data_IF_619670954058
#
_entry.id   IF_619670954058
#
_cell.length_a   1.000
_cell.length_b   1.000
_cell.length_c   1.000
_cell.angle_alpha   90.00
_cell.angle_beta   90.00
_cell.angle_gamma   90.00
#
_symmetry.space_group_name_H-M   'P 1'
#
loop_
_entity.id
_entity.type
_entity.pdbx_description
1 polymer ?
#
# COMPACT_ATOMS: atom_id res chain seq x y z
N UNK A 1 -15.27 -75.40 11.33
CA UNK A 1 -15.12 -74.63 12.62
C UNK A 1 -16.25 -73.72 13.28
N UNK A 2 -16.96 -74.26 13.66
CA UNK A 2 -17.98 -73.35 14.80
C UNK A 2 -18.73 -72.01 14.58
N UNK A 3 -20.11 -71.82 13.82
CA UNK A 3 -21.45 -72.40 14.85
C UNK A 3 -21.79 -72.24 15.74
N UNK A 4 -22.71 -71.39 16.07
CA UNK A 4 -24.08 -70.96 16.34
C UNK A 4 -24.48 -70.12 17.23
N UNK A 5 -25.75 -69.49 17.70
CA UNK A 5 -26.81 -70.08 16.73
C UNK A 5 -27.85 -69.40 17.57
N UNK A 6 -28.86 -69.05 16.82
CA UNK A 6 -30.54 -69.25 17.81
C UNK A 6 -30.89 -67.62 18.68
N UNK A 7 -31.78 -67.16 18.88
CA UNK A 7 -33.19 -67.69 18.73
C UNK A 7 -34.01 -66.41 18.34
N UNK A 8 -35.06 -66.14 17.66
CA UNK A 8 -36.76 -66.72 17.80
C UNK A 8 -37.43 -65.49 18.49
N UNK A 9 -39.11 -65.59 17.33
CA UNK A 9 -40.21 -65.54 18.09
C UNK A 9 -40.80 -64.41 18.88
N UNK A 10 -41.76 -63.32 18.38
CA UNK A 10 -42.66 -63.60 17.90
C UNK A 10 -43.89 -62.95 18.91
N UNK A 11 -44.85 -62.19 18.59
CA UNK A 11 -46.53 -61.94 18.75
C UNK A 11 -46.62 -60.47 18.86
N UNK A 12 -47.46 -59.98 18.36
CA UNK A 12 -48.89 -59.64 18.58
C UNK A 12 -49.11 -58.77 19.49
N UNK A 13 -49.54 -57.13 19.35
CA UNK A 13 -50.63 -56.43 20.58
C UNK A 13 -51.34 -55.47 20.14
N UNK A 14 -52.09 -55.70 20.03
CA UNK A 14 -53.56 -54.59 19.80
C UNK A 14 -53.17 -53.04 19.70
N UNK A 15 -53.65 -52.13 19.01
CA UNK A 15 -53.99 -50.95 19.48
C UNK A 15 -55.58 -50.87 20.13
N UNK A 16 -55.55 -49.57 21.29
CA UNK A 16 -56.78 -48.88 20.62
C UNK A 16 -56.99 -47.06 21.15
N UNK A 17 -57.12 -45.97 20.17
CA UNK A 17 -57.52 -45.00 20.65
C UNK A 17 -57.44 -44.10 21.98
N UNK A 18 -57.15 -42.84 21.03
CA UNK A 18 -57.62 -41.76 21.43
C UNK A 18 -57.09 -40.61 23.43
N UNK A 19 -57.33 -39.53 23.16
CA UNK A 19 -57.62 -38.37 22.40
C UNK A 19 -56.82 -37.51 23.02
N UNK A 20 -56.44 -35.82 22.37
CA UNK A 20 -56.05 -34.85 23.09
C UNK A 20 -55.79 -34.08 23.82
N UNK A 21 -54.61 -33.33 23.99
CA UNK A 21 -53.83 -32.71 25.09
C UNK A 21 -53.09 -32.07 24.43
N UNK A 22 -52.98 -30.73 24.19
CA UNK A 22 -52.28 -29.65 23.58
C UNK A 22 -51.55 -28.76 24.56
N UNK A 23 -49.95 -28.46 24.58
CA UNK A 23 -49.36 -27.65 24.98
C UNK A 23 -47.86 -27.60 23.51
N UNK A 24 -48.68 -26.57 22.55
CA UNK A 24 -47.36 -26.51 21.48
C UNK A 24 -46.66 -25.02 22.41
N UNK A 25 -45.58 -25.47 23.60
CA UNK A 25 -44.19 -24.58 23.76
C UNK A 25 -44.04 -24.39 22.07
N UNK A 26 -44.35 -22.65 22.31
CA UNK A 26 -43.63 -21.98 20.42
C UNK A 26 -41.98 -22.24 20.93
N UNK A 27 -41.41 -22.99 19.78
CA UNK A 27 -39.91 -22.85 19.43
C UNK A 27 -39.75 -21.46 19.16
N UNK A 28 -39.26 -20.30 20.48
CA UNK A 28 -38.82 -19.15 19.81
C UNK A 28 -37.27 -19.41 18.86
N UNK A 29 -37.91 -19.39 17.40
CA UNK A 29 -37.15 -18.66 16.78
C UNK A 29 -35.71 -18.44 17.08
N UNK A 30 -34.68 -18.53 17.38
CA UNK A 30 -33.35 -17.41 17.17
C UNK A 30 -33.96 -16.87 16.28
N UNK A 31 -33.95 -15.05 17.02
CA UNK A 31 -33.58 -13.97 16.44
C UNK A 31 -32.15 -13.91 15.52
N UNK A 32 -32.20 -13.33 14.20
CA UNK A 32 -31.02 -13.40 14.05
C UNK A 32 -29.80 -13.12 14.69
N UNK A 33 -28.87 -13.16 15.37
CA UNK A 33 -27.61 -12.46 15.10
C UNK A 33 -27.13 -11.03 15.25
N UNK A 34 -26.92 -10.04 15.82
CA UNK A 34 -26.57 -8.80 15.25
C UNK A 34 -25.41 -8.78 14.41
N UNK A 35 -25.46 -8.46 12.69
CA UNK A 35 -24.63 -8.90 12.00
C UNK A 35 -23.47 -8.21 12.39
N UNK A 36 -21.92 -8.99 12.62
CA UNK A 36 -21.20 -7.92 12.86
C UNK A 36 -20.65 -7.04 12.21
N UNK A 37 -20.86 -5.89 11.65
CA UNK A 37 -20.58 -4.23 11.46
C UNK A 37 -19.04 -4.68 10.58
N UNK A 38 -19.29 -4.59 9.08
CA UNK A 38 -17.97 -4.56 8.73
C UNK A 38 -16.78 -4.25 9.20
N UNK A 39 -15.85 -4.28 9.46
CA UNK A 39 -15.12 -3.32 10.13
C UNK A 39 -14.17 -2.79 9.25
N UNK A 40 -14.65 -1.28 9.27
CA UNK A 40 -13.96 -0.84 8.58
C UNK A 40 -12.16 -0.15 8.72
N UNK A 41 -11.39 -0.86 7.48
CA UNK A 41 -10.00 -0.92 7.58
C UNK A 41 -9.76 0.63 7.83
N UNK A 42 -8.36 0.70 8.10
CA UNK A 42 -7.96 2.19 8.31
C UNK A 42 -8.02 2.84 7.48
N UNK A 43 -8.53 4.17 8.10
CA UNK A 43 -8.34 5.66 6.99
C UNK A 43 -7.30 6.07 5.71
N UNK A 44 -7.32 5.53 4.64
CA UNK A 44 -6.47 5.77 3.31
C UNK A 44 -5.97 7.56 4.05
N UNK A 45 -6.59 7.99 4.25
CA UNK A 45 -5.47 9.66 4.12
C UNK A 45 -4.76 10.20 5.35
N UNK A 46 -4.85 9.34 6.42
CA UNK A 46 -3.45 9.85 7.13
C UNK A 46 -2.68 8.73 6.92
N UNK A 47 -2.68 7.24 6.56
CA UNK A 47 -2.12 6.51 6.14
C UNK A 47 -0.56 6.99 4.75
N UNK A 48 -1.80 8.05 4.41
CA UNK A 48 -1.20 8.39 2.86
C UNK A 48 -0.44 9.70 3.20
N UNK A 49 -1.02 10.35 4.04
CA UNK A 49 0.20 11.67 4.40
C UNK A 49 1.26 11.20 5.67
N UNK A 50 1.08 10.50 6.44
CA UNK A 50 2.12 9.58 6.88
C UNK A 50 3.52 9.56 6.36
N UNK A 51 3.33 8.71 5.20
CA UNK A 51 4.31 8.31 4.17
C UNK A 51 5.00 9.78 3.80
N UNK A 52 4.15 10.41 2.79
CA UNK A 52 4.85 11.73 2.14
C UNK A 52 5.26 13.13 3.14
N UNK A 53 4.65 12.73 4.14
CA UNK A 53 5.14 13.95 5.50
C UNK A 53 6.34 13.46 5.95
N UNK A 54 6.68 11.88 6.44
CA UNK A 54 7.91 11.47 6.36
C UNK A 54 9.29 11.73 5.52
N UNK A 55 9.19 11.16 4.33
CA UNK A 55 9.73 11.41 3.27
C UNK A 55 10.06 12.82 2.91
N UNK A 56 8.93 13.50 2.80
CA UNK A 56 8.95 15.25 2.73
C UNK A 56 10.62 15.71 3.91
N UNK A 57 9.79 15.12 5.18
CA UNK A 57 10.72 15.55 6.41
C UNK A 57 12.19 14.81 6.45
N UNK A 58 12.49 13.87 5.33
CA UNK A 58 13.82 13.23 5.06
C UNK A 58 14.59 14.00 4.73
N UNK A 59 13.92 14.80 3.25
CA UNK A 59 14.31 15.54 2.56
C UNK A 59 15.07 17.15 3.03
N UNK A 60 13.69 18.06 3.98
CA UNK A 60 13.69 18.89 4.59
C UNK A 60 14.43 19.17 5.40
N UNK A 61 14.17 18.46 6.67
CA UNK A 61 15.43 18.06 7.87
C UNK A 61 16.60 18.92 8.14
N UNK A 62 17.78 17.66 7.02
CA UNK A 62 18.54 17.67 7.52
C UNK A 62 19.06 18.88 6.66
N UNK A 63 18.65 19.61 5.70
CA UNK A 63 18.94 20.40 5.20
C UNK A 63 18.90 21.88 6.11
N UNK A 64 17.96 21.67 6.71
CA UNK A 64 17.82 22.76 8.27
C UNK A 64 18.16 22.81 9.01
N UNK A 65 19.15 21.38 9.39
CA UNK A 65 20.08 21.55 10.24
C UNK A 65 21.30 21.36 9.67
N UNK A 66 21.74 20.91 9.03
CA UNK A 66 22.88 21.30 8.12
C UNK A 66 22.97 22.44 7.39
N UNK A 67 22.48 23.84 8.06
CA UNK A 67 22.71 25.22 7.55
C UNK A 67 22.78 25.39 6.37
N UNK A 68 21.73 24.32 5.28
CA UNK A 68 21.42 25.09 4.47
C UNK A 68 22.22 23.19 2.80
N UNK A 69 23.06 22.67 3.89
CA UNK A 69 23.66 21.76 2.79
C UNK A 69 22.73 20.87 2.21
N UNK A 70 23.48 21.04 0.83
CA UNK A 70 22.24 19.64 0.44
C UNK A 70 22.99 18.78 -0.26
N UNK A 71 22.48 17.13 0.55
CA UNK A 71 22.86 16.08 -0.12
C UNK A 71 23.30 15.79 -1.76
N UNK A 72 24.61 15.81 -1.93
CA UNK A 72 25.34 15.78 -3.24
C UNK A 72 24.35 14.94 -4.31
N UNK A 73 24.68 15.30 -5.27
CA UNK A 73 24.21 14.50 -6.76
C UNK A 73 25.00 13.24 -6.76
N UNK A 74 24.46 12.34 -6.78
CA UNK A 74 25.85 10.95 -7.48
C UNK A 74 26.61 11.16 -8.86
N UNK A 75 26.53 12.29 -9.70
CA UNK A 75 26.75 12.45 -10.86
C UNK A 75 28.20 14.27 -9.77
N UNK A 76 28.20 14.05 -8.83
CA UNK A 76 28.95 15.33 -8.42
C UNK A 76 30.95 14.51 -8.10
N UNK A 77 31.46 15.85 -8.03
CA UNK A 77 32.83 15.34 -7.88
C UNK A 77 33.09 14.21 -6.76
N UNK A 78 34.00 13.30 -6.73
CA UNK A 78 34.85 11.94 -5.27
C UNK A 78 34.69 12.95 -4.39
N UNK A 79 35.44 14.46 -4.12
CA UNK A 79 35.57 15.07 -3.10
C UNK A 79 34.23 15.76 -2.67
N UNK A 80 33.97 16.33 -3.45
CA UNK A 80 32.77 16.44 -2.92
C UNK A 80 31.51 15.90 -2.27
N UNK A 81 31.10 14.56 -2.46
CA UNK A 81 30.51 13.72 -2.06
C UNK A 81 31.40 13.07 -1.06
N UNK A 82 32.29 12.74 -0.91
CA UNK A 82 33.35 12.39 0.14
C UNK A 82 33.23 13.58 1.46
N UNK A 83 33.21 14.71 0.97
CA UNK A 83 33.53 15.89 1.88
C UNK A 83 32.57 16.03 2.90
N UNK A 84 31.24 16.14 1.63
CA UNK A 84 29.45 15.80 2.28
C UNK A 84 29.22 15.08 3.19
N UNK A 85 29.61 13.80 3.29
CA UNK A 85 29.40 12.29 4.10
C UNK A 85 30.25 12.63 5.53
N UNK A 86 31.61 13.18 5.58
CA UNK A 86 32.47 13.29 6.49
C UNK A 86 31.82 14.41 7.42
N UNK A 87 31.39 15.75 6.82
CA UNK A 87 31.02 16.42 7.31
C UNK A 87 29.49 16.85 7.99
N UNK A 88 28.72 16.12 7.43
CA UNK A 88 27.07 15.86 7.80
C UNK A 88 26.65 14.59 7.97
N UNK A 89 27.53 13.88 8.69
CA UNK A 89 27.09 12.46 9.02
C UNK A 89 26.18 12.27 9.76
N UNK A 90 25.77 13.33 10.55
CA UNK A 90 24.65 13.05 11.19
C UNK A 90 22.81 13.68 11.01
N UNK A 91 22.84 14.40 9.86
CA UNK A 91 22.28 15.15 9.34
C UNK A 91 22.10 14.13 8.25
N UNK A 92 22.86 12.83 7.28
CA UNK A 92 22.55 12.30 7.11
C UNK A 92 21.86 10.80 7.64
N UNK A 93 22.41 10.75 8.73
CA UNK A 93 21.52 9.42 9.93
C UNK A 93 20.20 10.12 9.98
N UNK A 94 19.73 11.25 10.42
CA UNK A 94 18.25 11.67 10.01
C UNK A 94 17.41 11.86 8.85
N UNK A 95 18.45 11.92 7.98
CA UNK A 95 17.34 11.56 6.42
C UNK A 95 17.39 10.11 6.32
N UNK A 96 18.19 9.58 6.67
CA UNK A 96 17.64 7.70 6.79
C UNK A 96 16.89 6.89 7.35
N UNK A 97 16.85 7.79 8.69
CA UNK A 97 16.00 7.31 9.37
C UNK A 97 14.30 7.53 9.12
N UNK A 98 13.89 8.70 8.95
CA UNK A 98 13.04 9.79 8.36
C UNK A 98 12.55 8.68 7.06
N UNK A 99 13.40 8.62 6.11
CA UNK A 99 13.24 8.38 4.67
C UNK A 99 12.87 6.56 4.77
N UNK A 100 13.71 5.67 5.79
CA UNK A 100 13.35 4.36 6.57
C UNK A 100 11.62 4.51 6.74
N UNK A 101 11.28 5.40 7.83
CA UNK A 101 10.47 5.63 8.20
C UNK A 101 9.07 5.39 7.47
N UNK A 102 9.09 6.16 6.45
CA UNK A 102 8.29 6.71 5.16
C UNK A 102 8.07 5.33 4.82
N UNK A 103 8.99 4.02 4.47
CA UNK A 103 8.55 3.07 3.92
C UNK A 103 7.88 2.57 4.42
N UNK A 104 7.43 2.66 5.74
CA UNK A 104 6.53 1.84 6.35
C UNK A 104 4.94 2.11 6.11
N UNK A 105 4.26 3.16 6.09
CA UNK A 105 3.23 3.61 5.72
C UNK A 105 2.54 3.57 4.16
N UNK A 106 4.22 3.56 3.70
CA UNK A 106 3.84 3.60 1.87
C UNK A 106 3.78 1.88 1.75
N UNK A 107 4.18 1.04 2.39
CA UNK A 107 3.58 -0.39 2.14
C UNK A 107 2.12 -0.53 3.10
N UNK A 108 2.06 -0.04 3.91
CA UNK A 108 0.32 -0.08 4.27
C UNK A 108 -0.57 0.24 3.81
N UNK A 109 -0.32 1.45 3.44
CA UNK A 109 -0.82 2.20 2.15
C UNK A 109 -1.10 1.57 1.06
N UNK A 110 -0.30 0.72 0.42
CA UNK A 110 -0.53 -0.20 -0.99
C UNK A 110 -0.77 -1.40 -0.20
N UNK A 111 -1.25 -1.69 0.90
CA UNK A 111 -1.63 -3.34 0.94
C UNK A 111 -3.84 -2.36 1.64
N UNK A 112 -4.13 -1.66 1.91
CA UNK A 112 -5.13 -1.15 2.57
C UNK A 112 -5.88 -0.42 1.16
N UNK A 113 -5.32 0.33 0.09
CA UNK A 113 -5.65 0.41 -0.86
C UNK A 113 -6.13 -0.44 -2.12
N UNK A 114 -5.33 -1.57 -2.16
CA UNK A 114 -5.65 -2.30 -2.93
C UNK A 114 -6.59 -3.53 -2.04
N UNK A 115 -6.96 -3.85 -1.02
CA UNK A 115 -8.43 -4.13 -0.42
C UNK A 115 -9.07 -3.68 -0.36
N UNK A 116 -8.79 -1.81 -0.34
CA UNK A 116 -10.30 -1.14 -0.65
C UNK A 116 -10.49 -1.38 -1.96
N UNK A 117 -9.56 -1.11 -3.46
CA UNK A 117 -10.25 -1.47 -4.61
C UNK A 117 -10.72 -2.70 -4.65
N UNK A 118 -11.01 -3.75 -4.21
CA UNK A 118 -11.08 -5.30 -3.98
C UNK A 118 -12.38 -5.57 -3.94
N UNK A 119 -12.58 -4.49 -2.40
CA UNK A 119 -13.73 -3.82 -2.15
C UNK A 119 -15.17 -3.69 -2.33
N UNK A 120 -14.63 -2.67 -3.32
CA UNK A 120 -15.19 -1.69 -4.25
C UNK A 120 -15.67 -2.61 -5.21
N UNK A 121 -15.37 -3.77 -5.36
CA UNK A 121 -15.82 -4.84 -6.61
C UNK A 121 -15.02 -5.05 -8.01
N UNK A 122 -13.52 -3.99 -7.79
CA UNK A 122 -12.55 -4.01 -8.99
C UNK A 122 -12.01 -5.74 -8.58
N UNK A 123 -12.48 -6.63 -9.77
CA UNK A 123 -12.07 -7.98 -9.94
C UNK A 123 -10.50 -7.61 -11.36
N UNK A 124 -9.95 -7.18 -11.47
CA UNK A 124 -9.23 -6.63 -12.92
C UNK A 124 -7.93 -6.97 -11.21
N UNK A 125 -6.88 -7.31 -12.32
CA UNK A 125 -5.48 -7.67 -11.78
C UNK A 125 -4.76 -6.45 -11.38
N UNK A 126 -5.14 -5.17 -11.45
CA UNK A 126 -4.74 -3.54 -11.28
C UNK A 126 -4.47 -3.64 -10.13
N UNK A 127 -5.50 -3.81 -9.13
CA UNK A 127 -5.10 -3.85 -7.38
C UNK A 127 -3.62 -4.74 -6.88
N UNK A 128 -3.54 -5.73 -7.56
CA UNK A 128 -2.59 -6.68 -7.13
C UNK A 128 -1.15 -6.01 -7.75
N UNK A 129 -1.16 -5.71 -8.72
CA UNK A 129 0.17 -5.50 -9.47
C UNK A 129 0.53 -4.02 -8.92
N UNK A 130 -0.68 -3.24 -8.47
CA UNK A 130 -0.16 -1.70 -7.42
C UNK A 130 0.00 -1.97 -6.20
N UNK A 131 -0.27 -3.50 -5.46
CA UNK A 131 0.21 -3.62 -4.38
C UNK A 131 1.38 -4.10 -4.46
N UNK A 132 1.66 -4.77 -5.37
CA UNK A 132 3.02 -5.49 -5.87
C UNK A 132 4.42 -4.10 -5.88
N UNK A 133 4.08 -3.45 -6.88
CA UNK A 133 4.70 -1.76 -7.42
C UNK A 133 4.55 -1.27 -5.81
N UNK A 134 3.54 -1.13 -4.74
CA UNK A 134 3.96 0.10 -3.59
C UNK A 134 4.46 -0.71 -2.70
N UNK A 135 4.62 -2.33 -2.87
CA UNK A 135 5.43 -3.04 -1.99
C UNK A 135 6.83 -2.82 -2.27
N UNK A 136 7.70 -3.47 -3.63
CA UNK A 136 8.53 -3.11 -4.14
C UNK A 136 9.25 -1.01 -3.99
N UNK A 137 8.14 -0.28 -3.75
CA UNK A 137 8.32 0.60 -3.82
C UNK A 137 9.15 0.72 -2.08
N UNK A 138 8.39 0.25 -1.44
CA UNK A 138 9.06 0.44 -0.12
C UNK A 138 10.04 -0.01 0.63
N UNK A 139 10.00 -1.08 0.03
CA UNK A 139 11.53 -2.24 -0.15
C UNK A 139 12.29 -1.12 -0.71
N UNK A 140 12.44 -1.17 -1.70
CA UNK A 140 13.14 0.00 -2.51
C UNK A 140 14.18 1.25 -1.61
N UNK A 141 13.04 1.84 -0.65
CA UNK A 141 13.52 2.82 -0.29
C UNK A 141 13.51 2.54 1.22
N UNK A 142 13.18 1.96 1.71
CA UNK A 142 14.15 0.86 3.01
C UNK A 142 15.44 0.65 2.76
N UNK A 143 15.88 -0.02 1.51
CA UNK A 143 17.17 -0.18 1.16
C UNK A 143 18.24 1.34 0.74
N UNK A 144 17.57 2.11 0.33
CA UNK A 144 18.10 3.21 -0.09
C UNK A 144 18.31 4.17 1.71
N UNK A 145 17.67 4.14 2.40
CA UNK A 145 17.64 4.20 3.31
C UNK A 145 18.77 3.64 4.16
N UNK A 146 18.56 2.21 4.04
CA UNK A 146 19.75 1.18 5.15
C UNK A 146 21.17 1.62 4.35
N UNK A 147 21.57 1.84 3.00
CA UNK A 147 22.53 2.32 2.79
C UNK A 147 23.15 3.88 2.61
N UNK A 148 22.10 4.80 2.89
CA UNK A 148 22.77 5.70 3.88
C UNK A 148 22.96 5.42 5.07
N UNK A 149 22.03 5.22 5.62
CA UNK A 149 22.74 5.08 7.40
C UNK A 149 24.09 4.09 7.05
N UNK A 150 24.58 3.43 6.27
CA UNK A 150 25.64 2.10 6.09
C UNK A 150 26.77 3.66 6.20
N UNK A 151 26.61 4.47 5.40
CA UNK A 151 28.01 5.69 5.29
C UNK A 151 28.08 5.81 6.09
N UNK A 152 27.17 6.15 7.16
CA UNK A 152 27.43 7.38 8.62
C UNK A 152 27.95 6.44 9.70
N UNK A 153 29.01 5.72 9.37
CA UNK A 153 29.84 4.64 10.28
C UNK A 153 31.14 5.22 10.02
N UNK A 154 31.73 4.92 11.16
CA UNK A 154 33.17 5.56 11.16
C UNK A 154 33.75 4.29 10.43
N UNK A 155 33.74 3.21 10.01
CA UNK A 155 34.77 2.68 9.44
C UNK A 155 34.70 2.95 7.94
N UNK A 156 33.11 3.15 7.46
CA UNK A 156 32.64 3.72 6.17
C UNK A 156 33.31 5.02 5.40
N UNK A 157 33.54 5.51 6.80
CA UNK A 157 33.93 7.10 6.40
C UNK A 157 35.59 6.84 5.99
N UNK A 158 36.14 6.27 6.28
CA UNK A 158 37.61 6.27 6.47
C UNK A 158 37.72 5.21 5.27
N UNK A 159 37.10 4.72 4.35
CA UNK A 159 37.27 4.32 2.76
C UNK A 159 36.56 5.17 1.56
N UNK A 160 37.20 5.96 0.48
CA UNK A 160 36.43 6.79 -0.12
C UNK A 160 35.59 5.92 -0.92
N UNK A 161 36.29 4.81 -1.56
CA UNK A 161 35.59 3.73 -2.14
C UNK A 161 34.28 2.99 -1.98
N UNK A 162 33.88 3.10 -0.34
CA UNK A 162 33.07 2.38 -0.08
C UNK A 162 31.86 3.48 0.49
N UNK A 163 32.09 5.22 0.40
CA UNK A 163 31.14 5.89 0.63
C UNK A 163 30.38 6.45 -0.88
N UNK A 164 31.53 6.20 -1.80
CA UNK A 164 30.92 6.24 -3.04
C UNK A 164 30.22 4.91 -3.70
N UNK A 165 30.56 3.82 -3.50
CA UNK A 165 29.58 2.31 -3.45
C UNK A 165 28.47 2.54 -3.50
N UNK A 166 28.15 3.04 -1.72
CA UNK A 166 27.10 3.15 -1.12
C UNK A 166 26.25 4.36 -1.64
N UNK A 167 26.94 5.64 -1.71
CA UNK A 167 25.95 6.55 -2.17
C UNK A 167 25.31 5.96 -3.64
N UNK A 168 25.96 5.18 -4.13
CA UNK A 168 25.99 4.65 -5.71
C UNK A 168 24.11 3.96 -5.76
N UNK A 169 24.43 2.94 -4.60
CA UNK A 169 23.70 1.77 -4.12
C UNK A 169 22.20 2.56 -3.42
N UNK A 170 22.38 3.64 -2.91
CA UNK A 170 21.62 4.85 -2.37
C UNK A 170 20.85 5.47 -3.53
N UNK A 171 21.53 5.93 -4.46
CA UNK A 171 21.07 6.36 -5.72
C UNK A 171 19.80 5.53 -6.56
N UNK A 172 20.37 4.40 -6.99
CA UNK A 172 19.99 2.99 -7.83
C UNK A 172 18.51 2.73 -7.15
N UNK A 173 18.76 2.60 -5.69
CA UNK A 173 17.42 2.16 -5.58
C UNK A 173 16.74 2.92 -4.84
N UNK A 174 16.67 4.25 -4.13
CA UNK A 174 15.87 5.54 -3.95
C UNK A 174 15.53 6.45 -5.18
N UNK A 175 16.33 5.92 -6.15
CA UNK A 175 15.74 6.67 -7.74
C UNK A 175 15.08 5.68 -8.22
N UNK A 176 15.33 5.22 -9.69
CA UNK A 176 14.68 4.62 -10.35
C UNK A 176 13.83 3.51 -9.61
N UNK A 177 15.22 2.50 -8.89
CA UNK A 177 14.26 1.79 -8.18
C UNK A 177 12.92 1.61 -7.58
N UNK A 178 13.06 2.85 -6.62
CA UNK A 178 11.79 3.63 -5.86
C UNK A 178 11.04 4.40 -6.74
N UNK A 179 11.14 4.65 -7.80
CA UNK A 179 10.05 5.42 -8.76
C UNK A 179 9.37 4.65 -9.72
N UNK A 180 9.97 3.91 -10.20
CA UNK A 180 9.06 3.03 -11.32
C UNK A 180 8.43 2.33 -10.40
N UNK A 181 8.86 1.18 -9.77
CA UNK A 181 7.42 0.49 -8.86
C UNK A 181 6.62 1.20 -8.16
N UNK A 182 6.85 2.63 -7.76
CA UNK A 182 5.86 3.67 -7.31
C UNK A 182 4.52 4.22 -8.40
N UNK A 183 5.41 4.07 -9.31
CA UNK A 183 4.45 4.41 -10.70
C UNK A 183 3.46 2.97 -10.99
N UNK A 184 3.60 2.02 -10.47
CA UNK A 184 2.77 0.96 -10.56
C UNK A 184 2.02 0.73 -10.02
N UNK A 185 2.56 1.39 -8.51
CA UNK A 185 1.14 1.46 -7.46
C UNK A 185 0.17 2.64 -7.81
N UNK A 186 0.88 3.67 -8.14
CA UNK A 186 0.11 4.80 -9.22
C UNK A 186 -1.01 4.29 -10.43
N UNK A 187 -0.42 3.75 -11.48
CA UNK A 187 -0.95 2.85 -11.95
C UNK A 187 -2.49 2.09 -12.16
N UNK A 188 -1.85 0.91 -10.79
CA UNK A 188 -2.89 -0.28 -10.36
C UNK A 188 -3.65 0.39 -9.44
N UNK A 189 -3.94 1.72 -8.55
CA UNK A 189 -4.94 2.40 -8.53
C UNK A 189 -5.80 3.80 -9.35
N UNK A 190 -5.50 3.90 -10.97
CA UNK A 190 -5.62 4.39 -11.93
C UNK A 190 -6.12 4.09 -12.59
N UNK A 191 -5.64 3.11 -13.06
CA UNK A 191 -6.78 1.88 -14.20
C UNK A 191 -7.70 1.85 -13.22
N UNK A 192 -8.20 0.63 -12.55
CA UNK A 192 -9.26 0.52 -12.22
C UNK A 192 -10.24 1.60 -11.80
N UNK A 193 -9.93 2.78 -11.12
CA UNK A 193 -10.09 4.51 -10.63
C UNK A 193 -11.01 4.44 -12.07
N UNK A 194 -10.34 4.49 -12.75
CA UNK A 194 -10.88 5.21 -14.50
C UNK A 194 -11.84 3.79 -15.03
N UNK A 195 -11.67 2.66 -14.81
CA UNK A 195 -12.42 1.77 -15.69
C UNK A 195 -13.99 1.65 -14.82
N UNK A 196 -14.29 1.59 -13.14
CA UNK A 196 -14.55 1.52 -12.66
C UNK A 196 -15.64 2.35 -12.30
N UNK A 197 -15.28 3.83 -12.59
CA UNK A 197 -15.36 5.25 -12.03
C UNK A 197 -15.59 5.51 -10.54
N UNK A 198 -14.40 4.95 -10.49
CA UNK A 198 -14.75 5.07 -8.57
C UNK A 198 -13.52 6.89 -8.23
N UNK A 199 -12.86 7.17 -9.39
CA UNK A 199 -12.02 8.30 -9.25
C UNK A 199 -12.18 8.95 -10.17
N UNK A 200 -12.07 10.49 -10.30
CA UNK A 200 -13.03 11.76 -11.13
C UNK A 200 -11.38 11.05 -12.83
N UNK A 201 -12.16 11.70 -13.62
CA UNK A 201 -11.56 10.97 -15.03
C UNK A 201 -10.38 11.69 -15.32
N UNK A 202 -9.93 13.30 -15.29
CA UNK A 202 -8.71 13.66 -15.18
C UNK A 202 -7.83 13.57 -13.93
N UNK A 203 -8.47 13.26 -12.58
CA UNK A 203 -7.65 12.85 -11.79
C UNK A 203 -6.37 11.16 -12.10
N UNK A 204 -7.48 10.40 -12.44
CA UNK A 204 -7.10 8.49 -12.93
C UNK A 204 -6.46 9.21 -14.52
N UNK A 205 -6.57 9.87 -14.98
CA UNK A 205 -5.72 10.38 -16.17
C UNK A 205 -3.98 11.21 -15.81
N UNK A 206 -4.34 11.63 -14.90
CA UNK A 206 -3.04 12.39 -14.14
C UNK A 206 -2.43 11.37 -13.60
N UNK A 207 -2.88 10.43 -13.10
CA UNK A 207 -2.17 9.05 -12.64
C UNK A 207 -1.18 8.54 -13.88
N UNK A 208 -1.89 8.45 -14.53
CA UNK A 208 -1.66 6.97 -15.76
C UNK A 208 -0.34 8.20 -16.41
N UNK A 209 -0.84 9.06 -16.57
CA UNK A 209 0.74 10.38 -17.12
C UNK A 209 1.92 10.29 -16.06
N UNK A 210 1.39 10.22 -14.97
CA UNK A 210 2.63 10.02 -14.06
C UNK A 210 3.25 8.53 -13.82
N UNK A 211 2.65 7.34 -13.56
CA UNK A 211 2.66 6.65 -14.07
C UNK A 211 3.62 5.90 -15.16
N UNK A 212 3.13 7.08 -16.30
CA UNK A 212 4.60 6.66 -17.67
C UNK A 212 5.44 7.21 -17.29
N UNK A 213 5.46 8.93 -16.84
CA UNK A 213 7.07 9.12 -16.58
C UNK A 213 7.84 8.24 -15.95
N UNK A 214 7.31 7.66 -14.93
CA UNK A 214 7.75 6.90 -13.94
C UNK A 214 8.46 5.86 -14.47
N UNK A 215 7.60 5.18 -15.61
CA UNK A 215 8.02 4.04 -16.28
C UNK A 215 9.53 4.26 -17.37
N UNK A 216 9.29 5.25 -17.99
CA UNK A 216 10.47 6.24 -18.70
C UNK A 216 11.78 6.40 -17.91
N UNK A 217 11.72 6.50 -16.67
CA UNK A 217 12.47 7.11 -15.64
C UNK A 217 13.40 5.90 -15.00
N UNK A 218 12.77 4.56 -15.85
CA UNK A 218 13.71 3.59 -15.48
C UNK A 218 15.54 3.90 -16.37
N UNK A 219 14.81 4.27 -17.67
CA UNK A 219 15.93 4.95 -18.36
C UNK A 219 17.35 5.69 -17.84
N UNK A 220 17.02 6.05 -16.74
CA UNK A 220 17.88 6.99 -15.96
C UNK A 220 19.28 6.29 -15.40
N UNK A 221 18.33 4.76 -15.45
CA UNK A 221 20.20 3.90 -15.18
C UNK A 221 21.28 4.19 -16.35
N UNK A 222 20.61 3.87 -17.41
CA UNK A 222 21.49 4.01 -18.74
C UNK A 222 21.95 5.72 -19.24
N UNK A 223 21.32 6.60 -19.14
CA UNK A 223 21.12 7.67 -19.37
C UNK A 223 21.09 9.07 -18.20
N UNK A 224 22.52 9.25 -18.02
CA UNK A 224 21.90 9.88 -16.86
C UNK A 224 21.64 11.34 -17.05
N UNK A 225 21.13 11.82 -18.04
CA UNK A 225 20.73 12.46 -18.47
C UNK A 225 18.96 12.70 -18.26
N UNK A 226 18.38 11.33 -18.05
CA UNK A 226 16.95 11.25 -17.57
C UNK A 226 17.05 11.29 -15.91
N UNK A 227 17.47 11.78 -15.48
CA UNK A 227 17.98 11.54 -14.07
C UNK A 227 16.55 12.91 -13.73
N UNK A 228 16.15 13.79 -14.15
CA UNK A 228 15.30 14.91 -14.19
C UNK A 228 14.09 14.51 -14.33
N UNK A 229 13.58 12.79 -14.55
CA UNK A 229 12.47 12.15 -14.37
C UNK A 229 12.01 11.98 -13.14
N UNK A 230 13.10 11.32 -12.71
CA UNK A 230 12.76 10.70 -11.16
C UNK A 230 11.98 11.70 -10.19
N UNK A 231 12.77 12.87 -10.09
CA UNK A 231 11.82 14.25 -9.21
C UNK A 231 10.60 14.20 -9.64
N UNK A 232 10.40 14.46 -11.61
CA UNK A 232 9.37 15.07 -11.59
C UNK A 232 8.23 13.74 -11.83
N UNK A 233 8.49 12.55 -11.13
CA UNK A 233 7.31 11.14 -11.59
C UNK A 233 7.58 11.34 -9.66
N UNK A 234 8.47 11.28 -9.03
CA UNK A 234 8.04 10.76 -7.28
C UNK A 234 7.29 12.52 -6.96
N UNK A 235 7.25 13.41 -7.29
CA UNK A 235 6.67 14.43 -6.24
C UNK A 235 5.25 14.44 -6.41
N UNK A 236 5.00 14.71 -7.97
CA UNK A 236 3.56 14.46 -8.16
C UNK A 236 2.85 13.37 -7.62
N UNK A 237 3.95 11.95 -8.28
CA UNK A 237 3.02 10.46 -7.94
C UNK A 237 2.54 11.16 -6.50
N UNK A 238 3.73 11.73 -5.01
CA UNK A 238 3.24 11.31 -3.90
C UNK A 238 2.12 12.50 -3.70
N UNK A 239 2.02 13.61 -4.19
CA UNK A 239 0.60 14.33 -4.13
C UNK A 239 -0.75 13.59 -4.58
N UNK A 240 -0.33 13.07 -5.61
CA UNK A 240 -1.31 11.85 -6.33
C UNK A 240 -1.93 11.03 -5.14
N UNK A 241 -1.20 10.12 -4.67
CA UNK A 241 -1.51 9.35 -4.02
C UNK A 241 -2.31 9.60 -3.11
N UNK A 242 -1.74 10.84 -2.02
CA UNK A 242 -2.75 11.99 -1.00
C UNK A 242 -4.09 11.75 -1.62
N UNK A 243 -3.48 12.51 -2.63
CA UNK A 243 -5.32 13.46 -3.58
C UNK A 243 -6.26 11.85 -3.58
N UNK A 244 -5.64 10.75 -3.95
CA UNK A 244 -6.23 9.37 -4.18
C UNK A 244 -6.67 8.78 -2.96
N UNK A 245 -5.90 8.71 -2.32
CA UNK A 245 -6.32 8.58 -0.70
C UNK A 245 -7.97 9.18 -0.06
N UNK A 246 -8.05 10.39 -0.50
CA UNK A 246 -9.05 11.22 -0.02
C UNK A 246 -10.68 11.11 -1.57
N UNK A 247 -10.31 10.67 -2.24
CA UNK A 247 -11.23 10.49 -3.74
C UNK A 247 -12.05 9.44 -3.27
N UNK A 248 -11.19 7.89 -3.08
CA UNK A 248 -11.16 6.92 -3.40
C UNK A 248 -12.90 6.55 -1.83
N UNK A 249 -13.85 6.15 -2.58
CA UNK A 249 -14.77 5.91 -1.89
C UNK A 249 -14.98 4.57 -1.21
N UNK A 250 -15.70 5.34 0.28
CA UNK A 250 -15.20 3.92 1.29
C UNK A 250 -16.28 2.81 1.05
N UNK A 251 -17.57 2.78 0.54
CA UNK A 251 -18.34 1.95 0.51
C UNK A 251 -18.93 2.55 -0.91
N UNK A 252 -19.52 1.19 -1.97
CA UNK A 252 -20.18 1.08 -3.22
C UNK A 252 -21.15 1.50 -2.59
N UNK A 253 -22.39 2.73 -3.29
CA UNK A 253 -23.86 2.81 -3.44
C UNK A 253 -24.50 1.60 -3.63
N UNK A 254 -25.51 0.93 -2.74
CA UNK A 254 -25.97 -0.76 -3.28
C UNK A 254 -27.09 0.21 -4.72
N UNK A 255 -27.15 -0.45 -5.69
CA UNK A 255 -28.04 0.08 -6.68
C UNK A 255 -29.67 -0.15 -5.94
N UNK A 256 -29.92 -0.71 -5.14
CA UNK A 256 -31.02 -0.92 -4.60
C UNK A 256 -31.86 0.59 -3.70
N UNK A 257 -30.99 0.86 -2.86
CA UNK A 257 -31.40 2.37 -1.97
C UNK A 257 -31.84 3.23 -2.84
N UNK A 258 -31.90 3.65 -4.33
CA UNK A 258 -32.01 4.56 -5.10
C UNK A 258 -33.26 4.37 -6.04
N UNK A 259 -33.81 3.28 -5.50
CA UNK A 259 -35.18 2.79 -5.94
C UNK A 259 -35.96 2.78 -5.13
N UNK A 260 -35.64 2.15 -3.57
CA UNK A 260 -36.30 2.09 -2.61
C UNK A 260 -36.92 3.86 -2.12
N UNK A 261 -36.39 4.57 -2.06
CA UNK A 261 -36.49 6.04 -2.25
C UNK A 261 -37.27 6.84 -3.22
N UNK A 262 -37.48 6.37 -4.49
CA UNK A 262 -38.30 6.61 -4.84
C UNK A 262 -40.06 5.94 -5.10
N UNK A 263 -39.87 4.52 -4.52
CA UNK A 263 -40.34 3.77 -4.55
C UNK A 263 -42.31 4.16 -3.59
N UNK A 264 -41.19 4.69 -2.67
CA UNK A 264 -42.14 5.33 -0.83
C UNK A 264 -42.87 6.77 -1.08
N UNK A 265 -43.00 7.50 -2.46
CA UNK A 265 -43.56 8.52 -2.64
C UNK A 265 -44.64 8.61 -3.36
N UNK A 266 -45.23 7.43 -3.49
CA UNK A 266 -46.63 7.17 -4.69
C UNK A 266 -47.50 6.42 -3.63
#
# INVERSE_FOLDING_TARGET
>A
MNENAYDTNSAVGQRPSGPSGGVQTLDRVPGPAPGRRPQDGPPLPPVAIAAVALFMASLVLPIVLGGGAVYPSPFASGEEIVGYFRDHSDQVLVASLLQFAASLPLAVFAAVVSVRLNRLGVQAPGPRIGFAGGILAAVALAMSAGFSWAVTRPEVLAHEELIRLLHDLAFVTGGAGFVVPLGLLVAGIAVPGLLARLLPRWHAWAGLVIAAVAMVATLSVALPGLSILLPIARFPAFAWIVSAAFLLPRRRARRGEITANQGSSR
#
